data_IF_346739067742
#
_entry.id   IF_346739067742
#
_cell.length_a   1.000
_cell.length_b   1.000
_cell.length_c   1.000
_cell.angle_alpha   90.00
_cell.angle_beta   90.00
_cell.angle_gamma   90.00
#
_symmetry.space_group_name_H-M   'P 1'
#
loop_
_entity.id
_entity.type
_entity.pdbx_description
1 polymer ?
#
# COMPACT_ATOMS: atom_id res chain seq x y z
N UNK A 1 -29.58 3.41 -10.56
CA UNK A 1 -29.51 2.21 -10.11
C UNK A 1 -28.39 1.07 -10.33
N UNK A 2 -27.10 1.91 -10.16
CA UNK A 2 -25.91 1.06 -10.51
C UNK A 2 -24.87 1.33 -9.36
N UNK A 3 -24.59 2.46 -8.74
CA UNK A 3 -23.48 2.74 -7.95
C UNK A 3 -23.82 2.23 -6.33
N UNK A 4 -25.58 2.36 -5.95
CA UNK A 4 -25.30 1.90 -4.56
C UNK A 4 -25.14 0.41 -4.50
N UNK A 5 -25.49 -0.60 -5.56
CA UNK A 5 -24.63 -1.95 -5.62
C UNK A 5 -23.81 -2.50 -5.35
N UNK A 6 -22.63 -1.70 -5.81
CA UNK A 6 -21.05 -1.06 -6.06
C UNK A 6 -20.36 -0.92 -4.25
N UNK A 7 -21.45 -0.08 -4.15
CA UNK A 7 -20.83 0.36 -2.29
C UNK A 7 -21.29 -0.76 -1.26
N UNK A 8 -22.15 -1.66 -1.71
CA UNK A 8 -22.26 -2.15 -0.34
C UNK A 8 -21.57 -3.45 -0.90
N UNK A 9 -20.74 -3.79 -1.78
CA UNK A 9 -19.80 -4.80 -2.16
C UNK A 9 -18.26 -4.92 -1.94
N UNK A 10 -17.56 -3.81 -1.14
CA UNK A 10 -16.69 -3.81 -0.92
C UNK A 10 -16.14 -3.10 0.50
N UNK A 11 -17.14 -3.02 1.52
CA UNK A 11 -16.20 -3.17 2.79
C UNK A 11 -17.27 -3.85 3.63
N UNK A 12 -16.79 -5.53 3.61
CA UNK A 12 -16.36 -6.04 5.05
C UNK A 12 -15.78 -5.49 5.95
N UNK A 13 -15.72 -4.81 7.02
CA UNK A 13 -14.88 -4.30 7.50
C UNK A 13 -13.93 -5.42 8.41
N UNK A 14 -14.03 -6.51 8.74
CA UNK A 14 -13.30 -8.00 8.00
C UNK A 14 -11.97 -7.73 7.01
N UNK A 15 -12.63 -7.68 5.82
CA UNK A 15 -11.15 -7.46 5.16
C UNK A 15 -10.64 -6.29 4.44
N UNK A 16 -11.28 -5.31 4.83
CA UNK A 16 -10.40 -3.91 4.95
C UNK A 16 -9.42 -4.42 6.29
N UNK A 17 -9.52 -4.44 7.40
CA UNK A 17 -8.68 -4.86 8.57
C UNK A 17 -7.63 -5.63 8.34
N UNK A 18 -8.26 -6.68 7.83
CA UNK A 18 -7.29 -8.07 7.18
C UNK A 18 -6.33 -7.56 6.15
N UNK A 19 -6.82 -6.56 5.05
CA UNK A 19 -5.76 -5.86 3.96
C UNK A 19 -4.88 -5.00 4.80
N UNK A 20 -5.21 -4.19 5.35
CA UNK A 20 -4.25 -3.11 6.86
C UNK A 20 -3.47 -3.97 7.17
N UNK A 21 -3.61 -4.73 8.18
CA UNK A 21 -3.10 -6.19 8.28
C UNK A 21 -1.61 -6.76 7.65
N UNK A 22 -2.29 -7.58 6.47
CA UNK A 22 -1.55 -7.52 5.72
C UNK A 22 -0.21 -6.58 5.27
N UNK A 23 -0.91 -5.17 4.85
CA UNK A 23 -0.06 -4.06 4.37
C UNK A 23 1.22 -3.61 5.33
N UNK A 24 0.58 -4.18 6.15
CA UNK A 24 1.56 -3.10 7.52
C UNK A 24 2.48 -4.23 7.60
N UNK A 25 2.10 -5.80 7.47
CA UNK A 25 3.40 -7.18 7.58
C UNK A 25 4.06 -7.06 5.99
N UNK A 26 3.49 -6.46 5.50
CA UNK A 26 4.17 -6.68 4.03
C UNK A 26 5.76 -6.23 3.96
N UNK A 27 6.71 -6.74 3.88
CA UNK A 27 8.07 -6.49 3.95
C UNK A 27 8.51 -6.69 2.51
N UNK A 28 9.45 -6.19 1.93
CA UNK A 28 10.13 -6.16 1.21
C UNK A 28 11.42 -7.41 1.04
N UNK A 29 11.22 -8.65 0.79
CA UNK A 29 11.82 -9.57 0.47
C UNK A 29 12.84 -9.33 -0.75
N UNK A 30 12.57 -9.28 -1.52
CA UNK A 30 13.19 -9.37 -2.83
C UNK A 30 13.26 -8.53 -3.63
N UNK A 31 12.67 -7.93 -5.23
CA UNK A 31 12.95 -6.68 -6.03
C UNK A 31 12.30 -5.78 -5.18
N UNK A 32 12.42 -3.91 -5.25
CA UNK A 32 11.50 -3.34 -4.84
C UNK A 32 10.34 -3.25 -5.69
N UNK A 33 10.21 -3.60 -6.81
CA UNK A 33 9.39 -3.83 -8.42
C UNK A 33 8.57 -4.74 -7.58
N UNK A 34 8.43 -5.81 -7.47
CA UNK A 34 7.69 -7.39 -7.07
C UNK A 34 6.97 -6.57 -5.79
N UNK A 35 7.20 -6.18 -4.58
CA UNK A 35 6.85 -5.58 -3.26
C UNK A 35 5.94 -4.54 -3.70
N UNK A 36 6.53 -3.47 -4.75
CA UNK A 36 5.40 -2.38 -5.33
C UNK A 36 3.55 -3.08 -5.90
N UNK A 37 4.26 -4.26 -6.54
CA UNK A 37 3.02 -4.67 -7.28
C UNK A 37 2.31 -5.42 -6.03
N UNK A 38 3.01 -6.17 -5.07
CA UNK A 38 2.09 -6.56 -3.91
C UNK A 38 1.28 -5.22 -3.14
N UNK A 39 2.24 -4.74 -2.60
CA UNK A 39 1.80 -3.42 -2.27
C UNK A 39 0.36 -3.08 -2.80
N UNK A 40 0.16 -2.49 -4.07
CA UNK A 40 -0.74 -1.77 -4.54
C UNK A 40 -1.84 -2.74 -4.93
N UNK A 41 -1.48 -4.24 -5.25
CA UNK A 41 -2.57 -4.81 -5.11
C UNK A 41 -3.64 -5.15 -3.88
N UNK A 42 -2.58 -4.94 -2.42
CA UNK A 42 -3.38 -5.13 -1.39
C UNK A 42 -4.05 -3.51 -0.94
N UNK A 43 -3.27 -2.68 -1.41
CA UNK A 43 -4.30 -1.58 -1.24
C UNK A 43 -5.38 -0.77 -2.00
N UNK A 44 -5.23 -1.43 -3.40
CA UNK A 44 -6.60 -1.65 -3.80
C UNK A 44 -7.83 -1.75 -3.71
N UNK A 45 -8.00 -2.67 -2.73
CA UNK A 45 -8.64 -3.30 -1.92
C UNK A 45 -9.16 -2.43 -0.58
N UNK A 46 -7.86 -1.23 -0.41
CA UNK A 46 -8.26 -0.11 0.70
C UNK A 46 -8.71 1.12 0.12
N UNK A 47 -9.51 2.02 1.07
CA UNK A 47 -10.07 3.01 0.66
C UNK A 47 -9.07 4.04 0.88
N UNK A 48 -7.69 3.82 1.74
CA UNK A 48 -6.84 4.81 2.47
C UNK A 48 -6.36 5.56 1.36
N UNK A 49 -6.08 6.67 1.75
CA UNK A 49 -5.47 7.76 0.95
C UNK A 49 -3.82 7.85 1.49
N UNK A 50 -3.17 8.26 -0.23
CA UNK A 50 -1.93 8.60 -0.58
C UNK A 50 -1.24 8.99 0.96
N UNK A 51 -1.39 9.42 1.66
CA UNK A 51 -0.68 9.65 3.01
C UNK A 51 -0.03 8.49 4.24
N UNK A 52 -1.11 8.08 4.09
CA UNK A 52 -0.94 6.70 5.09
C UNK A 52 -0.21 5.33 4.14
N UNK A 53 -0.82 5.13 2.69
CA UNK A 53 -0.06 4.64 1.72
C UNK A 53 1.54 4.08 1.67
N UNK A 54 1.67 5.93 1.48
CA UNK A 54 2.98 6.24 1.62
C UNK A 54 4.00 5.98 2.75
N UNK A 55 3.67 6.30 3.97
CA UNK A 55 4.31 5.85 5.07
C UNK A 55 4.31 4.08 5.43
N UNK A 56 3.13 3.47 5.15
CA UNK A 56 3.13 1.86 5.09
C UNK A 56 4.49 1.58 3.96
N UNK A 57 4.36 2.07 2.82
CA UNK A 57 4.81 1.45 1.84
C UNK A 57 6.76 2.23 2.21
N UNK A 58 6.79 2.99 2.71
CA UNK A 58 8.36 3.52 3.24
C UNK A 58 8.44 1.85 4.40
N UNK A 59 7.15 2.23 5.15
CA UNK A 59 8.14 1.07 6.52
C UNK A 59 8.34 -0.06 5.69
N UNK A 60 7.56 -0.50 4.82
CA UNK A 60 7.97 -1.89 4.37
C UNK A 60 9.22 -2.05 3.48
N UNK A 61 9.61 -1.20 2.98
CA UNK A 61 11.05 -1.51 2.16
C UNK A 61 11.76 -1.92 2.84
N UNK A 62 13.50 -2.20 2.64
CA UNK A 62 14.93 -2.84 2.88
C UNK A 62 15.53 -1.25 3.31
N UNK A 63 16.00 -1.81 4.47
CA UNK A 63 17.25 -0.53 4.33
C UNK A 63 17.95 -0.24 3.94
N UNK A 64 18.47 -0.79 2.60
CA UNK A 64 19.31 -0.59 1.55
C UNK A 64 18.57 0.37 0.70
N UNK A 65 16.86 0.05 0.40
CA UNK A 65 16.32 0.85 -0.49
C UNK A 65 15.75 2.17 -0.37
N UNK A 66 15.82 1.91 1.06
CA UNK A 66 15.51 3.25 1.71
C UNK A 66 16.41 4.13 2.13
N UNK A 67 17.89 3.58 2.01
CA UNK A 67 19.11 4.40 1.98
C UNK A 67 19.06 5.30 0.66
N UNK A 68 19.12 4.53 -0.36
CA UNK A 68 19.27 4.47 -1.72
C UNK A 68 17.95 5.67 -2.10
N UNK A 69 16.37 5.41 -1.60
CA UNK A 69 15.53 6.79 -1.78
C UNK A 69 16.13 7.72 -0.90
N UNK A 70 16.27 7.44 -0.03
CA UNK A 70 17.10 9.27 0.89
C UNK A 70 18.05 9.57 0.46
N UNK A 71 18.68 8.86 -0.81
CA UNK A 71 19.97 9.95 -1.85
C UNK A 71 19.26 10.56 -3.02
N UNK A 72 18.34 9.87 -3.41
CA UNK A 72 17.34 10.79 -4.47
C UNK A 72 16.22 11.51 -3.28
N UNK A 73 15.65 13.24 -3.96
CA UNK A 73 14.70 13.67 -3.50
C UNK A 73 13.42 13.23 -3.26
N UNK A 74 12.70 13.04 -2.00
CA UNK A 74 11.63 11.99 -2.05
C UNK A 74 10.66 12.40 -2.82
N UNK A 75 10.12 11.40 -3.65
CA UNK A 75 8.79 12.21 -4.69
C UNK A 75 7.97 12.51 -3.77
N UNK A 76 7.14 13.91 -3.60
CA UNK A 76 6.16 14.49 -3.09
C UNK A 76 4.69 13.44 -3.17
N UNK A 77 4.40 13.01 -4.67
CA UNK A 77 3.48 11.88 -4.69
C UNK A 77 3.77 10.33 -5.13
N UNK A 78 2.70 9.85 -4.51
CA UNK A 78 2.83 8.59 -5.00
C UNK A 78 1.95 8.14 -6.55
N UNK A 79 3.11 7.42 -8.00
CA UNK A 79 2.25 7.34 -8.70
C UNK A 79 2.16 5.82 -9.14
#
# INVERSE_FOLDING_TARGET
MFEKAIKAAFGDPDEERTAERQLMALRQTGSASSYAVKFRQVSSSLEWKDEPLMVAFYAGLKAEVKDELAKIDRPKEFA
#
